data_IF_834578035334
#
_entry.id   IF_834578035334
#
_cell.length_a   1.000
_cell.length_b   1.000
_cell.length_c   1.000
_cell.angle_alpha   90.00
_cell.angle_beta   90.00
_cell.angle_gamma   90.00
#
_symmetry.space_group_name_H-M   'P 1'
#
loop_
_entity.id
_entity.type
_entity.pdbx_description
1 polymer ?
#
# COMPACT_ATOMS: atom_id res chain seq x y z
N UNK A 1 22.81 12.92 -5.26
CA UNK A 1 22.39 14.12 -5.57
C UNK A 1 22.58 14.67 -6.74
N UNK A 2 23.13 15.92 -6.16
CA UNK A 2 23.93 16.67 -6.74
C UNK A 2 24.81 16.35 -8.19
N UNK A 3 25.95 15.48 -8.19
CA UNK A 3 26.79 14.90 -9.16
C UNK A 3 25.45 14.77 -10.09
N UNK A 4 24.12 13.93 -10.34
CA UNK A 4 23.16 13.44 -10.91
C UNK A 4 22.83 15.06 -11.49
N UNK A 5 22.50 15.92 -10.90
CA UNK A 5 22.30 16.96 -11.55
C UNK A 5 23.22 17.88 -12.45
N UNK A 6 24.59 17.69 -12.32
CA UNK A 6 25.16 18.16 -12.83
C UNK A 6 25.63 17.23 -14.49
N UNK A 7 25.41 16.62 -14.36
CA UNK A 7 25.37 15.12 -15.36
C UNK A 7 24.01 15.64 -16.11
N UNK A 8 23.53 16.15 -15.76
CA UNK A 8 21.76 15.64 -16.53
C UNK A 8 21.21 17.39 -16.57
N UNK A 9 21.16 17.73 -18.31
CA UNK A 9 20.61 19.01 -18.45
C UNK A 9 18.67 19.63 -17.63
N UNK A 10 17.93 18.11 -17.37
CA UNK A 10 16.43 18.86 -17.16
C UNK A 10 16.60 17.89 -16.05
N UNK A 11 16.54 18.11 -14.98
CA UNK A 11 16.18 17.19 -13.33
C UNK A 11 14.95 17.79 -12.73
N UNK A 12 14.32 17.02 -11.93
CA UNK A 12 13.57 17.56 -10.92
C UNK A 12 13.84 16.78 -9.17
N UNK A 13 13.90 17.99 -8.72
CA UNK A 13 13.81 17.95 -7.02
C UNK A 13 12.69 16.67 -6.51
N UNK A 14 12.98 15.68 -6.22
CA UNK A 14 11.69 14.68 -6.23
C UNK A 14 12.10 14.29 -4.48
N UNK A 15 12.88 14.52 -4.36
CA UNK A 15 13.17 13.93 -2.71
C UNK A 15 14.71 14.42 -2.84
N UNK A 16 15.30 15.40 -2.73
CA UNK A 16 17.00 16.03 -2.62
C UNK A 16 17.21 15.33 -1.33
N UNK A 17 16.52 15.58 -0.32
CA UNK A 17 16.71 15.50 0.81
C UNK A 17 17.19 14.32 1.94
N UNK A 18 16.20 13.33 0.82
CA UNK A 18 16.16 11.85 0.89
C UNK A 18 17.16 11.25 -0.12
N UNK A 19 17.76 12.05 -1.03
CA UNK A 19 18.82 11.59 -2.17
C UNK A 19 18.39 11.31 -3.31
N UNK A 20 17.01 11.33 -3.56
CA UNK A 20 16.71 11.32 -4.67
C UNK A 20 16.06 13.08 -5.89
N UNK A 21 16.73 12.17 -7.10
CA UNK A 21 16.32 13.25 -8.15
C UNK A 21 15.91 12.54 -9.23
N UNK A 22 14.68 13.69 -9.74
CA UNK A 22 14.36 12.77 -11.11
C UNK A 22 14.50 13.80 -12.29
N UNK A 23 15.45 12.16 -13.26
CA UNK A 23 16.29 12.86 -14.54
C UNK A 23 15.49 12.65 -15.76
N UNK A 24 14.84 14.23 -16.54
CA UNK A 24 14.10 13.30 -17.82
C UNK A 24 15.09 13.62 -19.03
N UNK A 25 14.95 12.06 -19.84
CA UNK A 25 16.22 11.89 -20.38
C UNK A 25 15.52 10.92 -21.28
N UNK A 26 15.69 11.20 -22.87
CA UNK A 26 14.59 10.74 -24.14
C UNK A 26 13.15 10.74 -24.52
N UNK A 27 12.14 11.74 -23.51
CA UNK A 27 11.26 11.26 -23.06
C UNK A 27 11.09 10.49 -21.98
N UNK A 28 11.40 9.48 -21.27
CA UNK A 28 11.77 9.09 -20.29
C UNK A 28 11.67 9.61 -18.91
N UNK A 29 11.16 9.11 -17.94
CA UNK A 29 11.45 10.08 -16.41
C UNK A 29 11.95 8.71 -15.49
N UNK A 30 13.48 8.90 -14.99
CA UNK A 30 14.47 8.02 -14.25
C UNK A 30 14.67 8.80 -13.09
N UNK A 31 14.04 8.07 -11.68
CA UNK A 31 14.08 8.48 -10.07
C UNK A 31 15.37 7.70 -10.01
N UNK A 32 16.54 8.74 -9.45
CA UNK A 32 18.00 8.07 -9.43
C UNK A 32 18.02 8.42 -7.75
N UNK A 33 17.99 7.55 -7.30
CA UNK A 33 18.53 7.90 -5.48
C UNK A 33 19.87 6.69 -5.06
N UNK A 34 20.61 8.08 -4.22
CA UNK A 34 21.30 7.19 -3.66
C UNK A 34 21.00 6.20 -2.09
N UNK A 35 22.18 5.28 -2.21
CA UNK A 35 21.48 4.14 -1.21
C UNK A 35 21.48 4.76 0.19
N UNK A 36 20.98 4.22 1.24
CA UNK A 36 20.87 4.68 2.06
C UNK A 36 20.15 4.05 3.41
N UNK A 37 20.42 4.13 4.23
CA UNK A 37 20.21 3.83 5.65
C UNK A 37 19.16 4.75 6.50
N UNK A 38 18.19 4.29 7.16
CA UNK A 38 17.09 5.22 7.99
C UNK A 38 17.52 5.08 9.39
N UNK A 39 17.63 5.52 10.01
CA UNK A 39 17.86 5.30 11.56
C UNK A 39 16.50 5.51 12.23
N UNK A 40 15.95 5.43 13.86
CA UNK A 40 15.22 6.21 14.21
C UNK A 40 14.04 6.61 13.85
N UNK A 41 12.96 6.19 13.90
CA UNK A 41 11.49 6.62 13.46
C UNK A 41 10.98 7.38 14.83
N UNK A 42 10.95 8.68 15.30
CA UNK A 42 10.53 9.24 16.12
C UNK A 42 8.63 9.49 15.60
N UNK A 43 9.02 9.69 14.96
CA UNK A 43 7.17 9.85 14.06
C UNK A 43 5.94 9.33 13.28
N UNK A 44 6.90 8.00 13.57
CA UNK A 44 6.07 6.97 12.65
C UNK A 44 5.89 7.16 11.11
N UNK A 45 7.07 7.87 10.85
CA UNK A 45 6.99 8.47 9.25
C UNK A 45 8.08 8.78 8.85
N UNK A 46 8.74 9.34 9.82
CA UNK A 46 10.32 10.08 8.85
C UNK A 46 11.49 9.23 9.67
N UNK A 47 12.51 9.00 9.32
CA UNK A 47 13.70 8.48 9.90
C UNK A 47 13.70 9.93 10.33
N UNK A 48 14.74 9.92 11.48
CA UNK A 48 14.99 10.96 12.65
C UNK A 48 16.14 11.39 12.30
N UNK A 49 17.28 10.44 11.32
CA UNK A 49 18.46 10.47 10.07
C UNK A 49 18.25 9.52 9.05
N UNK A 50 18.96 10.20 8.09
CA UNK A 50 19.24 9.62 6.60
C UNK A 50 20.77 9.75 6.64
N UNK A 51 21.35 8.27 6.37
CA UNK A 51 23.18 8.06 6.47
C UNK A 51 22.69 7.25 5.17
N UNK A 52 23.59 8.36 3.98
CA UNK A 52 23.98 7.72 2.67
C UNK A 52 25.17 6.71 2.90
N UNK A 53 24.81 5.49 2.20
CA UNK A 53 25.33 4.09 2.23
C UNK A 53 25.94 3.63 0.85
N UNK A 54 27.08 3.04 0.63
CA UNK A 54 27.40 2.72 -0.27
C UNK A 54 26.98 1.17 -0.95
N UNK A 55 26.34 0.75 0.37
CA UNK A 55 26.20 -0.77 0.27
C UNK A 55 24.38 -1.02 0.35
N UNK A 56 23.94 -1.38 -0.77
CA UNK A 56 23.20 -2.20 -1.81
C UNK A 56 22.02 -3.17 -0.56
N UNK A 57 22.64 -4.21 0.02
CA UNK A 57 22.30 -4.54 0.95
C UNK A 57 21.50 -3.86 1.95
N UNK A 58 21.84 -2.90 2.91
CA UNK A 58 21.68 -1.85 3.56
C UNK A 58 20.41 -1.36 3.03
N UNK A 59 20.43 -0.80 2.04
CA UNK A 59 19.45 0.17 1.17
C UNK A 59 18.03 -1.02 0.79
N UNK A 60 18.30 -2.17 0.43
CA UNK A 60 17.31 -3.21 0.28
C UNK A 60 16.73 -3.63 1.53
N UNK A 61 17.52 -3.67 2.65
CA UNK A 61 17.33 -4.29 3.84
C UNK A 61 15.75 -3.23 4.43
N UNK A 62 15.73 -2.01 4.14
CA UNK A 62 14.83 -0.68 4.89
C UNK A 62 14.03 -0.72 3.83
N UNK A 63 13.53 -1.82 3.12
CA UNK A 63 12.56 -1.63 2.30
C UNK A 63 11.10 -1.79 2.43
N UNK A 64 10.17 -1.90 2.27
CA UNK A 64 8.78 -2.65 2.72
C UNK A 64 8.65 -4.00 2.74
N UNK A 65 8.92 -4.53 1.53
CA UNK A 65 8.40 -6.10 1.02
C UNK A 65 9.53 -6.52 0.42
N UNK A 66 9.85 -7.44 0.48
CA UNK A 66 10.27 -8.43 -0.07
C UNK A 66 10.17 -8.66 -1.82
N UNK A 67 9.49 -8.50 -2.32
CA UNK A 67 9.11 -8.13 -3.97
C UNK A 67 9.61 -6.54 -4.38
N UNK A 68 9.66 -5.82 -3.47
CA UNK A 68 10.01 -4.51 -3.77
C UNK A 68 11.93 -4.44 -3.26
N UNK A 69 12.45 -5.28 -2.87
CA UNK A 69 13.35 -5.39 -2.83
C UNK A 69 14.54 -6.28 -3.91
N UNK A 70 14.10 -6.29 -4.88
CA UNK A 70 14.70 -6.68 -5.93
C UNK A 70 15.58 -5.54 -6.56
N UNK A 71 17.26 -5.64 -7.35
CA UNK A 71 17.50 -5.24 -8.18
C UNK A 71 18.13 -5.87 -8.99
N UNK A 72 19.05 -4.90 -9.71
CA UNK A 72 19.28 -5.49 -11.38
C UNK A 72 20.92 -4.63 -11.51
N UNK A 73 21.69 -5.39 -11.78
CA UNK A 73 22.52 -5.04 -12.28
C UNK A 73 22.83 -5.10 -14.00
N UNK A 74 22.76 -3.49 -14.34
CA UNK A 74 22.17 -3.64 -15.89
C UNK A 74 23.37 -4.15 -16.42
N UNK A 75 24.67 -3.96 -15.93
CA UNK A 75 25.99 -4.28 -16.90
C UNK A 75 26.02 -5.62 -16.65
N UNK A 76 25.83 -6.94 -15.80
CA UNK A 76 26.16 -8.11 -15.46
C UNK A 76 24.55 -8.67 -15.75
N UNK A 77 23.97 -7.83 -16.42
CA UNK A 77 22.04 -8.70 -16.16
C UNK A 77 21.81 -9.54 -15.38
N UNK A 78 22.37 -9.13 -13.96
CA UNK A 78 21.73 -10.47 -12.94
C UNK A 78 21.27 -9.80 -12.25
N UNK A 79 19.74 -10.62 -12.11
CA UNK A 79 18.88 -9.90 -10.73
C UNK A 79 19.82 -10.01 -9.18
N UNK A 80 19.74 -9.55 -8.39
CA UNK A 80 19.91 -9.35 -6.90
C UNK A 80 19.01 -9.78 -6.18
N UNK A 81 18.86 -11.24 -5.98
CA UNK A 81 17.89 -11.06 -4.46
C UNK A 81 17.81 -11.49 -3.05
N UNK A 82 18.26 -10.79 -2.12
CA UNK A 82 18.62 -10.47 -0.55
C UNK A 82 17.40 -11.46 0.31
N UNK A 83 16.20 -11.00 -0.35
CA UNK A 83 14.87 -11.35 0.69
C UNK A 83 14.01 -12.17 0.12
N UNK A 84 14.50 -13.31 -1.10
CA UNK A 84 13.59 -14.12 -1.74
C UNK A 84 12.19 -13.65 -1.95
N UNK A 85 12.32 -12.36 -2.89
CA UNK A 85 11.81 -11.65 -3.69
C UNK A 85 11.18 -12.02 -4.69
N UNK A 86 11.81 -12.69 -5.59
CA UNK A 86 11.65 -13.68 -6.82
C UNK A 86 10.45 -14.69 -6.37
N UNK A 87 10.92 -15.43 -5.25
CA UNK A 87 10.17 -16.60 -4.78
C UNK A 87 8.85 -15.91 -4.25
N UNK A 88 8.89 -15.15 -3.24
CA UNK A 88 7.59 -14.14 -3.25
C UNK A 88 6.58 -13.59 -4.03
N UNK A 89 7.16 -13.44 -5.50
CA UNK A 89 6.44 -13.71 -6.45
C UNK A 89 5.99 -14.17 -7.39
N UNK A 90 6.89 -15.22 -7.51
CA UNK A 90 6.35 -16.44 -8.11
C UNK A 90 4.98 -17.33 -7.42
N UNK A 91 4.89 -16.93 -6.02
CA UNK A 91 3.63 -17.55 -5.34
C UNK A 91 2.60 -16.65 -5.04
N UNK A 92 3.14 -15.60 -5.27
CA UNK A 92 1.59 -14.51 -5.57
C UNK A 92 1.85 -14.10 -4.04
N UNK A 93 3.35 -13.72 -2.99
CA UNK A 93 2.94 -13.84 -1.77
C UNK A 93 3.59 -11.80 -1.22
N UNK A 94 2.63 -11.70 -0.48
CA UNK A 94 3.27 -9.60 0.29
C UNK A 94 3.70 -10.41 1.09
N UNK A 95 4.86 -10.04 1.48
CA UNK A 95 5.86 -10.47 2.67
C UNK A 95 6.28 -9.07 3.25
N UNK A 96 6.80 -8.85 4.33
CA UNK A 96 7.73 -7.59 4.97
C UNK A 96 8.70 -8.20 5.17
N UNK A 97 10.00 -7.11 4.40
CA UNK A 97 11.48 -7.91 5.00
C UNK A 97 11.44 -8.08 6.14
N UNK A 98 12.58 -9.05 6.52
CA UNK A 98 13.19 -9.53 8.18
C UNK A 98 11.49 -9.26 9.23
N UNK A 99 11.50 -8.37 10.03
CA UNK A 99 10.49 -8.79 11.06
C UNK A 99 9.66 -7.57 11.34
N UNK A 100 8.51 -8.46 10.66
CA UNK A 100 7.08 -7.59 10.27
C UNK A 100 6.64 -6.62 11.09
N UNK A 101 6.77 -6.45 12.31
CA UNK A 101 6.56 -5.76 13.53
C UNK A 101 7.58 -4.86 13.67
N UNK A 102 8.73 -4.93 13.42
CA UNK A 102 9.84 -3.79 13.49
C UNK A 102 9.48 -2.95 11.80
N UNK A 103 9.18 -3.28 10.83
CA UNK A 103 8.26 -2.79 9.24
C UNK A 103 7.18 -1.72 9.60
N UNK A 104 6.62 -2.09 10.30
CA UNK A 104 5.38 -1.56 10.90
C UNK A 104 5.46 -0.85 11.88
N UNK A 105 6.15 -0.52 12.66
CA UNK A 105 6.74 0.31 13.60
C UNK A 105 7.42 1.16 13.29
N UNK A 106 8.09 1.51 12.31
CA UNK A 106 8.62 2.12 11.66
C UNK A 106 7.66 2.81 10.99
N UNK A 107 7.18 2.55 9.95
CA UNK A 107 6.05 3.36 9.40
C UNK A 107 4.61 2.60 9.24
N UNK A 108 3.30 3.16 9.95
CA UNK A 108 2.35 2.46 9.87
C UNK A 108 1.72 2.68 8.25
N UNK A 109 2.26 3.46 7.64
CA UNK A 109 1.82 3.41 5.95
C UNK A 109 2.01 1.89 5.53
N UNK A 110 3.15 1.17 6.01
CA UNK A 110 3.24 -0.04 4.82
C UNK A 110 2.34 -0.67 5.51
N UNK A 111 1.53 -0.60 6.24
CA UNK A 111 0.10 -1.97 6.40
C UNK A 111 -1.17 -1.39 5.21
N UNK A 112 -0.56 -0.33 5.40
CA UNK A 112 -1.57 0.48 4.14
C UNK A 112 -1.01 -0.14 2.55
N UNK A 113 0.17 0.10 2.32
CA UNK A 113 1.01 -0.30 1.52
C UNK A 113 0.61 -1.95 0.84
N UNK A 114 0.75 -2.67 2.17
CA UNK A 114 0.39 -4.27 1.60
C UNK A 114 -1.28 -5.08 1.40
N UNK A 115 -1.81 -3.96 1.96
CA UNK A 115 -3.28 -3.76 1.03
C UNK A 115 -3.57 -3.36 -0.50
N UNK A 116 -3.02 -2.28 -0.32
CA UNK A 116 -2.83 -2.06 -2.02
C UNK A 116 -1.86 -2.51 -2.78
N UNK A 117 -1.33 -3.53 -2.00
CA UNK A 117 -0.06 -4.18 -3.09
C UNK A 117 -0.91 -5.88 -3.45
N UNK A 118 -1.30 -5.79 -2.81
CA UNK A 118 -2.66 -7.06 -2.71
C UNK A 118 -3.51 -6.65 -3.31
N UNK A 119 -4.28 -5.84 -3.36
CA UNK A 119 -5.19 -5.11 -4.60
C UNK A 119 -4.43 -4.97 -6.27
N UNK A 120 -3.70 -4.64 -5.77
CA UNK A 120 -2.80 -4.06 -7.38
C UNK A 120 -2.39 -5.58 -7.91
N UNK A 121 -1.69 -6.35 -7.16
CA UNK A 121 -1.14 -8.04 -8.11
C UNK A 121 -1.97 -8.34 -8.23
N UNK A 122 -2.92 -9.05 -6.50
CA UNK A 122 -4.16 -10.21 -7.19
C UNK A 122 -2.99 -11.07 -5.62
N UNK A 123 -2.20 -10.46 -4.80
CA UNK A 123 -1.56 -11.56 -4.39
C UNK A 123 -1.53 -11.73 -2.53
N UNK A 124 -1.99 -12.62 -2.43
CA UNK A 124 -1.86 -12.64 -0.58
C UNK A 124 -0.91 -12.01 0.20
N UNK A 125 -1.67 -11.67 1.30
CA UNK A 125 -0.45 -11.45 2.61
C UNK A 125 -0.08 -12.60 3.29
N UNK A 126 1.27 -12.87 3.70
CA UNK A 126 1.87 -13.42 4.11
C UNK A 126 1.49 -13.51 5.89
N UNK A 127 1.34 -14.57 6.28
CA UNK A 127 0.96 -15.15 7.50
C UNK A 127 1.51 -14.42 9.02
N UNK A 128 2.93 -14.17 9.03
CA UNK A 128 3.30 -13.17 9.73
C UNK A 128 3.04 -11.64 9.39
N UNK A 129 3.41 -11.47 8.43
CA UNK A 129 2.85 -10.04 8.26
C UNK A 129 1.83 -9.90 8.55
N UNK A 130 0.53 -10.41 8.04
CA UNK A 130 -0.59 -10.00 8.36
C UNK A 130 -0.99 -10.07 9.92
N UNK A 131 -0.65 -10.97 10.88
CA UNK A 131 -0.34 -10.83 12.04
C UNK A 131 0.09 -9.82 12.81
N UNK A 132 1.55 -9.49 12.12
CA UNK A 132 1.80 -8.09 12.50
C UNK A 132 1.23 -6.53 12.28
N UNK A 133 0.25 -6.69 11.37
CA UNK A 133 -0.52 -5.65 11.04
C UNK A 133 -1.46 -5.80 11.91
N UNK A 134 -2.08 -7.02 12.61
CA UNK A 134 -3.13 -6.72 13.47
C UNK A 134 -3.06 -6.62 14.47
N UNK A 135 -1.99 -6.79 14.94
CA UNK A 135 -0.98 -6.24 16.06
C UNK A 135 -0.93 -4.99 15.97
N UNK A 136 -0.64 -4.59 15.10
CA UNK A 136 -0.31 -2.74 15.39
C UNK A 136 -1.22 -2.07 14.87
N UNK A 137 -2.27 -2.57 13.93
CA UNK A 137 -3.36 -1.61 13.86
C UNK A 137 -3.51 -0.55 14.09
N UNK A 138 -3.51 0.05 15.40
CA UNK A 138 -3.35 1.36 15.68
C UNK A 138 -2.25 2.47 15.27
N UNK A 139 -1.20 1.57 15.23
CA UNK A 139 -0.21 2.77 14.41
C UNK A 139 -0.31 3.55 13.94
N UNK A 140 -1.81 2.88 12.73
CA UNK A 140 -2.09 3.78 11.45
C UNK A 140 -2.56 5.08 11.68
N UNK A 141 -3.41 5.36 13.11
CA UNK A 141 -3.47 6.80 13.56
C UNK A 141 -2.63 7.76 13.78
N UNK A 142 -1.58 7.25 13.36
CA UNK A 142 -0.24 8.09 13.58
C UNK A 142 0.36 8.59 11.93
N UNK A 143 -0.48 8.32 11.21
CA UNK A 143 -0.37 8.75 9.62
C UNK A 143 -1.13 9.56 9.47
N UNK A 144 -0.51 10.73 8.45
CA UNK A 144 -1.86 12.03 8.10
C UNK A 144 -2.67 10.97 6.87
N UNK A 145 -3.76 11.65 7.44
CA UNK A 145 -5.01 11.21 6.60
C UNK A 145 -4.50 11.46 4.78
N UNK A 146 -4.04 12.34 4.08
CA UNK A 146 -3.42 12.38 2.95
C UNK A 146 -2.91 11.01 2.52
N UNK A 147 -1.68 10.69 3.15
CA UNK A 147 -1.17 9.73 2.91
C UNK A 147 -2.28 8.43 2.80
N UNK A 148 -3.02 8.32 4.02
CA UNK A 148 -3.75 7.32 3.95
C UNK A 148 -4.77 7.15 2.61
N UNK A 149 -5.53 8.39 2.45
CA UNK A 149 -6.25 8.85 1.50
C UNK A 149 -5.82 8.46 -0.10
N UNK A 150 -4.12 8.24 -0.17
CA UNK A 150 -3.57 7.98 -1.37
C UNK A 150 -2.88 6.91 -1.76
N UNK A 151 -3.21 5.85 -0.74
CA UNK A 151 -3.33 4.63 -0.82
C UNK A 151 -3.86 3.78 -0.64
N UNK A 152 -5.50 4.73 -0.05
CA UNK A 152 -6.62 3.79 -0.45
C UNK A 152 -7.24 4.16 -1.58
N UNK A 153 -7.32 5.36 -2.81
CA UNK A 153 -7.63 5.63 -3.83
C UNK A 153 -6.68 4.87 -4.90
N UNK A 154 -5.61 4.49 -4.59
CA UNK A 154 -4.86 3.20 -5.56
C UNK A 154 -5.40 2.00 -5.34
N UNK A 155 -5.70 1.71 -4.33
CA UNK A 155 -6.42 0.37 -3.65
C UNK A 155 -7.68 0.28 -4.82
N UNK A 156 -8.23 1.34 -4.66
CA UNK A 156 -10.20 1.13 -5.18
C UNK A 156 -9.72 0.73 -6.54
N UNK A 157 -8.89 1.74 -7.40
CA UNK A 157 -8.16 2.15 -8.48
C UNK A 157 -7.47 0.83 -9.33
N UNK A 158 -7.16 -0.15 -8.39
CA UNK A 158 -6.46 -1.49 -8.44
C UNK A 158 -7.40 -2.76 -9.26
N UNK A 159 -6.65 -3.40 -9.45
CA UNK A 159 -7.15 -4.63 -11.03
C UNK A 159 -8.13 -5.75 -9.46
N UNK A 160 -7.22 -5.87 -8.50
CA UNK A 160 -8.05 -6.34 -7.48
C UNK A 160 -8.91 -6.13 -6.11
N UNK A 161 -9.45 -5.09 -6.02
CA UNK A 161 -9.91 -4.25 -4.97
C UNK A 161 -10.56 -5.27 -4.21
N UNK A 162 -10.88 -5.75 -4.26
CA UNK A 162 -11.83 -7.05 -3.10
C UNK A 162 -10.32 -7.17 -2.43
N UNK A 163 -9.70 -7.73 -2.79
CA UNK A 163 -8.27 -8.15 -2.23
C UNK A 163 -7.85 -7.71 -1.21
N UNK A 164 -7.73 -5.90 -1.46
CA UNK A 164 -7.19 -5.25 -0.55
C UNK A 164 -8.04 -4.85 0.64
N UNK A 165 -9.54 -4.55 0.14
CA UNK A 165 -10.33 -4.58 1.43
C UNK A 165 -10.81 -5.51 2.21
N UNK A 166 -10.41 -6.81 1.65
CA UNK A 166 -9.89 -8.16 2.82
C UNK A 166 -8.99 -7.96 3.35
N UNK A 167 -7.86 -7.73 3.20
CA UNK A 167 -6.33 -7.35 3.64
C UNK A 167 -6.78 -6.01 4.79
N UNK A 168 -8.04 -4.68 4.45
CA UNK A 168 -7.65 -3.94 5.35
C UNK A 168 -8.91 -4.88 6.23
N UNK A 169 -9.72 -5.59 6.13
CA UNK A 169 -10.62 -6.32 7.10
C UNK A 169 -10.03 -7.34 7.95
N UNK A 170 -9.43 -8.03 7.50
CA UNK A 170 -8.02 -9.09 8.11
C UNK A 170 -7.60 -8.86 9.23
N UNK A 171 -6.61 -7.96 8.94
CA UNK A 171 -5.90 -6.50 9.74
C UNK A 171 -6.63 -5.86 10.94
N UNK A 172 -8.01 -5.43 10.95
CA UNK A 172 -8.89 -4.97 11.87
C UNK A 172 -8.42 -2.89 10.95
N UNK A 173 -7.90 -2.72 10.09
CA UNK A 173 -7.42 -1.39 9.51
C UNK A 173 -8.75 -0.91 9.21
N UNK A 174 -9.91 -1.74 8.47
CA UNK A 174 -11.22 -1.11 7.84
C UNK A 174 -11.64 -0.45 9.06
N UNK A 175 -12.13 -1.32 10.25
CA UNK A 175 -13.19 -0.59 11.53
C UNK A 175 -12.48 0.68 11.84
N UNK A 176 -11.18 0.86 11.69
CA UNK A 176 -10.22 1.94 12.31
C UNK A 176 -10.49 3.13 11.57
N UNK A 177 -10.19 2.85 9.61
CA UNK A 177 -10.12 4.19 8.74
C UNK A 177 -11.50 4.20 8.11
N UNK A 178 -12.25 3.67 8.57
CA UNK A 178 -13.66 3.51 7.54
C UNK A 178 -14.96 2.88 8.50
N UNK A 179 -15.24 3.32 9.32
CA UNK A 179 -16.02 2.70 10.74
C UNK A 179 -17.29 2.53 10.17
N UNK A 180 -17.85 3.60 9.10
CA UNK A 180 -19.38 3.54 8.60
C UNK A 180 -19.03 2.57 7.79
N UNK A 181 -18.01 1.87 6.67
CA UNK A 181 -18.21 0.89 5.87
C UNK A 181 -17.94 -0.40 6.79
N UNK A 182 -17.54 -0.38 7.72
CA UNK A 182 -17.25 -1.64 8.42
C UNK A 182 -18.58 -2.06 9.22
N UNK A 183 -19.29 -0.81 9.42
CA UNK A 183 -21.06 -1.67 10.13
C UNK A 183 -22.19 -2.06 9.07
N UNK A 184 -21.85 -1.82 7.51
CA UNK A 184 -22.83 -2.52 6.50
C UNK A 184 -23.00 -3.77 6.79
N UNK A 185 -21.11 -4.44 7.22
CA UNK A 185 -21.52 -5.81 6.85
C UNK A 185 -22.45 -6.59 8.27
N UNK A 186 -23.13 -5.56 9.43
CA UNK A 186 -24.13 -5.82 10.29
C UNK A 186 -25.40 -6.24 9.62
N UNK A 187 -25.79 -5.35 8.10
CA UNK A 187 -27.17 -5.26 7.75
C UNK A 187 -26.91 -6.75 6.59
N UNK A 188 -27.90 -7.39 6.84
CA UNK A 188 -28.27 -8.62 6.51
C UNK A 188 -29.20 -8.02 5.05
N UNK A 189 -29.07 -8.97 4.17
CA UNK A 189 -29.91 -8.36 2.85
C UNK A 189 -31.53 -9.02 2.84
N UNK A 190 -32.43 -8.19 2.35
CA UNK A 190 -33.51 -8.52 2.76
C UNK A 190 -34.34 -8.66 0.59
N UNK A 191 -35.36 -9.24 0.90
CA UNK A 191 -35.78 -9.88 -0.37
C UNK A 191 -34.92 -9.80 -1.58
N UNK A 192 -34.89 -9.27 -2.22
CA UNK A 192 -34.00 -9.41 -3.84
C UNK A 192 -32.68 -9.58 -3.83
N UNK A 193 -32.03 -8.79 -2.53
CA UNK A 193 -30.54 -8.99 -2.17
C UNK A 193 -30.39 -10.34 -1.30
N UNK A 194 -29.42 -11.02 -1.70
CA UNK A 194 -28.76 -12.37 -0.82
C UNK A 194 -27.74 -12.16 0.16
N UNK A 195 -26.78 -10.89 -0.35
CA UNK A 195 -25.75 -10.95 0.42
C UNK A 195 -25.92 -9.54 1.50
N UNK A 196 -25.09 -9.92 2.43
CA UNK A 196 -25.26 -8.59 3.05
C UNK A 196 -24.69 -6.81 2.56
N UNK A 197 -24.79 -6.06 2.87
CA UNK A 197 -24.98 -4.47 2.51
C UNK A 197 -23.49 -4.60 2.10
N UNK A 198 -22.23 -4.85 2.96
CA UNK A 198 -21.02 -4.36 2.32
C UNK A 198 -20.79 -5.42 1.17
N UNK A 199 -21.06 -6.52 0.95
CA UNK A 199 -20.73 -7.65 -0.08
C UNK A 199 -21.24 -6.71 -1.45
N UNK A 200 -22.68 -6.59 -0.94
CA UNK A 200 -23.56 -5.55 -2.26
C UNK A 200 -22.35 -4.34 -2.90
N UNK A 201 -21.82 -3.36 -1.64
CA UNK A 201 -20.98 -2.13 -2.36
C UNK A 201 -19.64 -2.79 -2.83
N UNK A 202 -19.04 -3.86 -2.29
CA UNK A 202 -18.01 -4.23 -2.77
C UNK A 202 -18.18 -5.08 -4.10
N UNK A 203 -19.59 -5.85 -4.54
CA UNK A 203 -19.65 -6.12 -6.14
C UNK A 203 -19.82 -4.59 -6.72
N UNK A 204 -20.75 -3.68 -6.24
CA UNK A 204 -21.39 -2.74 -7.07
C UNK A 204 -19.25 -1.55 -7.25
N UNK A 205 -18.73 -1.70 -6.52
CA UNK A 205 -17.15 -1.40 -6.63
C UNK A 205 -16.67 -2.33 -8.10
N UNK A 206 -16.84 -3.83 -7.80
CA UNK A 206 -16.02 -4.27 -9.00
C UNK A 206 -16.60 -4.15 -10.41
N UNK A 207 -18.03 -4.00 -10.24
CA UNK A 207 -19.03 -3.67 -11.41
C UNK A 207 -18.05 -2.47 -12.11
N UNK A 208 -17.90 -1.06 -11.29
CA UNK A 208 -17.40 -0.02 -11.88
C UNK A 208 -16.07 -0.12 -12.03
N UNK A 209 -15.31 -0.99 -11.74
CA UNK A 209 -14.02 -1.21 -12.14
C UNK A 209 -14.18 -2.26 -13.44
N UNK A 210 -14.84 -3.15 -13.57
CA UNK A 210 -15.16 -3.99 -14.76
C UNK A 210 -15.74 -3.16 -16.19
N UNK A 211 -16.18 -2.27 -15.41
CA UNK A 211 -16.91 -1.17 -16.91
C UNK A 211 -15.41 -0.21 -17.24
N UNK A 212 -14.83 -0.24 -16.70
CA UNK A 212 -13.13 1.05 -16.59
C UNK A 212 -13.39 2.51 -16.38
N UNK A 213 -14.66 2.54 -14.99
CA UNK A 213 -14.82 3.46 -14.55
C UNK A 213 -13.89 4.46 -13.97
N UNK A 214 -13.60 5.60 -13.92
CA UNK A 214 -12.60 6.11 -13.14
C UNK A 214 -13.03 6.62 -11.77
N UNK A 215 -11.78 6.72 -11.15
CA UNK A 215 -11.88 6.16 -9.74
C UNK A 215 -12.77 6.83 -8.70
N UNK A 216 -13.25 8.05 -9.27
CA UNK A 216 -13.89 8.64 -8.51
C UNK A 216 -15.65 7.82 -8.49
N UNK A 217 -15.93 7.14 -10.04
CA UNK A 217 -17.42 6.66 -9.76
C UNK A 217 -16.93 5.17 -8.94
N UNK A 218 -15.96 4.58 -9.02
CA UNK A 218 -15.42 3.54 -8.61
C UNK A 218 -15.27 3.44 -6.96
N UNK A 219 -15.06 5.11 -6.25
CA UNK A 219 -15.69 5.23 -4.69
C UNK A 219 -16.84 5.96 -4.71
N UNK A 220 -17.88 6.25 -5.76
CA UNK A 220 -19.28 6.87 -5.06
C UNK A 220 -20.08 5.31 -5.14
N UNK A 221 -19.58 3.97 -6.39
CA UNK A 221 -20.19 2.98 -6.14
C UNK A 221 -19.93 1.75 -4.96
N UNK A 222 -18.36 2.37 -4.38
CA UNK A 222 -18.11 1.80 -2.76
C UNK A 222 -18.84 2.13 -1.86
N UNK A 223 -19.45 3.54 -1.73
CA UNK A 223 -19.97 4.03 -0.78
C UNK A 223 -21.51 4.63 -0.88
N UNK A 224 -22.16 4.32 -1.99
CA UNK A 224 -23.31 4.83 -2.50
C UNK A 224 -24.49 4.65 -1.19
N UNK A 225 -24.36 3.37 -0.64
CA UNK A 225 -25.31 3.12 0.35
C UNK A 225 -24.65 2.89 1.80
N UNK A 226 -23.22 3.67 1.98
CA UNK A 226 -22.67 3.46 3.35
C UNK A 226 -23.76 3.96 4.61
N UNK A 227 -24.80 4.86 4.33
CA UNK A 227 -25.76 5.27 5.50
C UNK A 227 -26.76 4.42 5.63
N UNK A 228 -26.98 3.77 5.17
CA UNK A 228 -28.24 2.50 5.12
C UNK A 228 -28.00 1.82 6.38
N UNK A 229 -26.95 1.41 7.58
CA UNK A 229 -27.15 1.57 9.04
C UNK A 229 -27.81 2.69 9.57
N UNK A 230 -27.51 3.76 9.27
CA UNK A 230 -28.16 4.38 10.18
C UNK A 230 -29.51 4.79 10.20
N UNK A 231 -30.13 4.55 9.01
CA UNK A 231 -31.25 5.24 8.96
C UNK A 231 -32.15 3.98 8.94
N UNK A 232 -32.18 2.43 8.91
CA UNK A 232 -32.85 1.38 8.31
C UNK A 232 -33.13 1.20 10.09
N UNK A 233 -34.92 1.81 9.94
CA UNK A 233 -35.84 1.49 11.02
C UNK A 233 -36.11 -0.12 10.72
N UNK A 234 -36.20 -1.00 11.77
CA UNK A 234 -37.16 -2.07 11.42
C UNK A 234 -38.27 -1.92 11.83
N UNK A 235 -38.92 -1.52 11.00
CA UNK A 235 -40.80 -1.11 11.00
C UNK A 235 -41.43 -2.88 11.37
N UNK A 236 -42.16 -2.45 12.57
CA UNK A 236 -42.53 -3.99 13.07
C UNK A 236 -43.66 -4.43 12.10
#
# INVERSE_FOLDING_TARGET
PMEVKSMFRRTIDTGIKHGTVTVLFKGGSYEITTFRTEGDYSDSRHPDNVCFVRSLEEDLKRRDFTINALASNVQAGEIIDMHEGLSDLKNGTIRAIGNPMERFKEDGLRMMRAARFSAKLGFSIEGNTLSAMKALKENIRNISRERIREEFFRLVDSPFPRMGLEAMEKSGLMEILFPELWETRRIEGHGYHKENLYEHLVLSLEAARDLGAPVTVKLAALFHDIGKPDVKRVIP
#
